data_IF_094511446775
#
_entry.id   IF_094511446775
#
_cell.length_a   1.000
_cell.length_b   1.000
_cell.length_c   1.000
_cell.angle_alpha   90.00
_cell.angle_beta   90.00
_cell.angle_gamma   90.00
#
_symmetry.space_group_name_H-M   'P 1'
#
loop_
_entity.id
_entity.type
_entity.pdbx_description
1 polymer ?
#
# COMPACT_ATOMS: atom_id res chain seq x y z
N UNK A 1 16.29 17.82 -24.38
CA UNK A 1 16.32 19.53 -24.32
C UNK A 1 15.61 20.02 -24.10
N UNK A 2 15.54 20.38 -22.87
CA UNK A 2 15.19 21.49 -21.54
C UNK A 2 16.69 22.97 -21.66
N UNK A 3 15.99 23.97 -21.43
CA UNK A 3 16.82 24.82 -21.74
C UNK A 3 16.64 25.72 -20.14
N UNK A 4 17.97 25.29 -19.39
CA UNK A 4 17.88 25.97 -18.10
C UNK A 4 17.84 27.39 -18.07
N UNK A 5 17.09 27.88 -17.59
CA UNK A 5 17.55 29.36 -16.90
C UNK A 5 17.70 29.82 -15.64
N UNK A 6 19.20 29.96 -15.96
CA UNK A 6 20.19 30.69 -15.06
C UNK A 6 19.44 31.57 -14.84
N UNK A 7 18.97 31.65 -13.36
CA UNK A 7 18.46 32.71 -12.41
C UNK A 7 19.92 32.44 -11.25
N UNK A 8 20.38 33.67 -11.86
CA UNK A 8 21.23 34.31 -10.85
C UNK A 8 20.90 35.03 -9.73
N UNK A 9 20.07 34.35 -8.78
CA UNK A 9 19.77 35.44 -7.25
C UNK A 9 20.79 35.57 -6.48
N UNK A 10 21.49 36.25 -6.59
CA UNK A 10 22.93 36.50 -5.34
C UNK A 10 21.64 37.10 -4.27
N UNK A 11 20.79 36.69 -3.85
CA UNK A 11 20.02 36.83 -2.55
C UNK A 11 20.60 35.97 -1.38
N UNK A 12 21.40 36.84 -0.29
CA UNK A 12 21.57 35.96 1.01
C UNK A 12 20.47 35.76 1.46
N UNK A 13 19.47 35.94 1.40
CA UNK A 13 18.34 35.41 2.14
C UNK A 13 17.76 33.93 2.35
N UNK A 14 18.02 32.94 1.22
CA UNK A 14 17.88 31.66 0.95
C UNK A 14 18.57 31.13 2.09
N UNK A 15 19.76 31.45 3.00
CA UNK A 15 20.06 30.56 4.23
C UNK A 15 19.35 31.23 5.33
N UNK A 16 18.10 31.32 5.66
CA UNK A 16 17.29 31.17 7.09
C UNK A 16 16.89 29.98 7.25
N UNK A 17 17.71 29.21 8.27
CA UNK A 17 17.34 27.98 8.91
C UNK A 17 15.77 27.34 8.81
N UNK A 18 15.43 26.76 8.56
CA UNK A 18 13.64 26.56 8.69
C UNK A 18 13.56 26.67 10.17
N UNK A 19 12.93 27.67 11.26
CA UNK A 19 12.73 27.61 12.28
C UNK A 19 11.73 26.63 12.70
N UNK A 20 12.45 26.07 13.74
CA UNK A 20 12.14 24.32 13.98
C UNK A 20 13.76 23.30 14.67
N UNK A 21 13.95 22.81 15.08
CA UNK A 21 14.30 21.55 15.68
C UNK A 21 14.68 20.64 13.98
N UNK A 22 15.86 21.04 13.50
CA UNK A 22 16.38 19.98 12.58
C UNK A 22 15.88 18.06 13.02
N UNK A 23 16.14 17.99 14.30
CA UNK A 23 15.86 16.32 14.64
C UNK A 23 14.76 16.67 15.00
N UNK A 24 13.74 17.13 15.39
CA UNK A 24 12.12 16.67 15.50
C UNK A 24 11.83 16.62 13.86
N UNK A 25 11.97 17.38 12.82
CA UNK A 25 11.69 16.97 11.61
C UNK A 25 12.28 15.77 11.10
N UNK A 26 13.58 15.31 10.89
CA UNK A 26 13.99 14.12 10.77
C UNK A 26 13.11 12.81 11.28
N UNK A 27 13.02 13.07 12.77
CA UNK A 27 12.25 11.88 13.42
C UNK A 27 10.90 11.89 12.76
N UNK A 28 10.15 12.91 12.86
CA UNK A 28 9.01 12.97 12.45
C UNK A 28 8.56 12.55 10.97
N UNK A 29 9.53 12.55 9.98
CA UNK A 29 9.59 12.13 8.90
C UNK A 29 10.46 10.31 8.80
N UNK A 30 11.53 10.26 9.47
CA UNK A 30 11.29 8.70 9.75
C UNK A 30 10.94 8.39 9.89
N UNK A 31 9.04 8.78 11.54
CA UNK A 31 8.17 7.81 11.81
C UNK A 31 7.23 7.97 10.90
N UNK A 32 6.89 8.71 9.74
CA UNK A 32 5.81 9.10 8.53
C UNK A 32 6.79 7.72 7.63
N UNK A 33 7.62 7.81 7.57
CA UNK A 33 8.07 6.27 6.61
C UNK A 33 7.55 5.30 7.30
N UNK A 34 7.56 5.25 8.17
CA UNK A 34 6.96 3.62 8.54
C UNK A 34 5.59 3.15 7.88
N UNK A 35 4.39 4.06 7.79
CA UNK A 35 3.40 3.55 6.64
C UNK A 35 4.05 3.17 5.47
N UNK A 36 4.81 3.60 4.86
CA UNK A 36 5.26 2.68 4.02
C UNK A 36 5.30 1.25 3.71
N UNK A 37 5.87 1.10 5.43
CA UNK A 37 6.24 -0.02 5.32
C UNK A 37 5.26 -0.97 5.30
N UNK A 38 3.92 -0.59 6.11
CA UNK A 38 2.62 -1.67 5.75
C UNK A 38 2.18 -1.40 4.86
N UNK A 39 2.16 -0.96 3.51
CA UNK A 39 1.79 -0.98 1.99
C UNK A 39 2.86 -1.26 1.78
N UNK A 40 3.55 -1.61 1.77
CA UNK A 40 4.51 -2.74 1.18
C UNK A 40 4.30 -3.92 1.87
N UNK A 41 3.91 -4.78 2.67
CA UNK A 41 3.97 -5.42 3.68
C UNK A 41 1.97 -5.85 2.94
N UNK A 42 1.32 -5.06 3.19
CA UNK A 42 0.20 -5.70 2.67
C UNK A 42 0.18 -6.42 1.24
N UNK A 43 1.13 -5.76 -0.01
CA UNK A 43 0.81 -6.30 -1.12
C UNK A 43 1.91 -7.37 -1.13
N UNK A 44 2.96 -7.54 -0.56
CA UNK A 44 3.56 -8.78 -0.37
C UNK A 44 2.73 -10.25 0.02
N UNK A 45 2.14 -9.97 1.09
CA UNK A 45 1.25 -10.82 1.89
C UNK A 45 -0.08 -11.30 0.93
N UNK A 46 -0.71 -10.28 0.26
CA UNK A 46 -1.41 -10.36 -1.09
C UNK A 46 -1.02 -11.35 -2.07
N UNK A 47 -0.11 -11.17 -2.08
CA UNK A 47 0.92 -12.34 -3.18
C UNK A 47 0.99 -13.60 -2.99
N UNK A 48 1.16 -13.71 -1.66
CA UNK A 48 1.53 -15.36 -1.27
C UNK A 48 0.19 -15.73 -0.99
N UNK A 49 -0.90 -15.06 0.18
CA UNK A 49 -1.84 -15.77 0.16
C UNK A 49 -2.86 -16.10 -0.77
N UNK A 50 -2.55 -15.75 -1.76
CA UNK A 50 -3.61 -16.41 -3.19
C UNK A 50 -3.06 -18.02 -3.53
N UNK A 51 -1.58 -18.11 -3.23
CA UNK A 51 -1.13 -19.59 -3.57
C UNK A 51 -1.26 -20.27 -2.27
N UNK A 52 -1.31 -20.20 -0.88
CA UNK A 52 -1.74 -20.87 0.21
C UNK A 52 -3.05 -21.44 0.06
N UNK A 53 -2.86 -22.91 0.37
CA UNK A 53 -3.28 -24.39 0.47
C UNK A 53 -4.23 -24.16 1.59
N UNK A 54 -4.49 -23.06 2.46
CA UNK A 54 -5.87 -22.68 3.42
C UNK A 54 -6.57 -21.44 2.31
N UNK A 55 -5.93 -21.11 1.90
CA UNK A 55 -7.02 -19.98 0.99
C UNK A 55 -7.67 -21.04 -0.27
N UNK A 56 -6.92 -21.80 -0.96
CA UNK A 56 -7.66 -22.70 -1.98
C UNK A 56 -8.85 -23.11 -1.25
N UNK A 57 -8.29 -23.93 -0.26
CA UNK A 57 -9.52 -24.92 0.49
C UNK A 57 -10.72 -24.08 0.71
N UNK A 58 -10.37 -22.74 1.05
CA UNK A 58 -11.83 -22.03 1.47
C UNK A 58 -12.40 -21.49 0.23
N UNK A 59 -12.07 -20.96 -0.53
CA UNK A 59 -12.15 -20.29 -2.11
C UNK A 59 -12.23 -20.94 -2.95
N UNK A 60 -10.99 -21.82 -3.37
CA UNK A 60 -11.17 -22.45 -4.77
C UNK A 60 -11.92 -23.94 -4.67
N UNK A 61 -11.56 -24.56 -3.64
CA UNK A 61 -12.52 -25.83 -3.56
C UNK A 61 -13.91 -25.98 -3.30
N UNK A 62 -14.57 -26.64 -3.80
CA UNK A 62 -16.34 -26.27 -3.90
C UNK A 62 -16.73 -25.40 -4.82
N UNK A 63 -15.95 -24.47 -5.13
CA UNK A 63 -16.29 -23.39 -6.31
C UNK A 63 -16.59 -24.34 -7.63
N UNK A 64 -17.88 -23.85 -8.16
CA UNK A 64 -17.96 -24.57 -9.33
C UNK A 64 -17.64 -26.09 -9.56
N UNK A 65 -17.72 -27.25 -8.44
CA UNK A 65 -17.21 -28.14 -8.13
C UNK A 65 -16.04 -28.62 -8.43
N UNK A 66 -14.75 -27.77 -8.22
CA UNK A 66 -13.64 -27.82 -8.67
C UNK A 66 -12.71 -28.57 -7.41
N UNK A 67 -12.19 -29.48 -7.68
CA UNK A 67 -11.50 -30.48 -7.00
C UNK A 67 -9.99 -29.65 -6.46
N UNK A 68 -9.38 -30.11 -5.30
CA UNK A 68 -8.35 -29.36 -4.86
C UNK A 68 -7.38 -29.70 -5.67
N UNK A 69 -7.32 -30.64 -6.38
CA UNK A 69 -5.98 -31.28 -7.74
C UNK A 69 -6.27 -30.35 -8.88
N UNK A 70 -7.38 -29.53 -9.36
CA UNK A 70 -7.65 -28.54 -10.18
C UNK A 70 -7.38 -27.31 -10.08
N UNK A 71 -7.30 -26.80 -8.09
CA UNK A 71 -6.90 -25.51 -8.22
C UNK A 71 -5.23 -25.72 -7.36
N UNK A 72 -4.70 -26.58 -7.12
CA UNK A 72 -3.26 -26.46 -7.38
C UNK A 72 -2.51 -27.00 -8.58
N UNK A 73 -3.40 -27.01 -10.06
CA UNK A 73 -2.44 -27.52 -10.83
C UNK A 73 -1.64 -26.60 -11.28
N UNK A 74 -0.66 -26.49 -12.25
CA UNK A 74 0.34 -25.55 -12.62
C UNK A 74 -0.20 -24.51 -13.30
N UNK A 75 -0.32 -23.16 -13.43
CA UNK A 75 -0.19 -22.33 -13.90
C UNK A 75 -1.24 -22.17 -15.05
N UNK A 76 -0.92 -23.14 -16.08
CA UNK A 76 -1.18 -22.91 -17.38
C UNK A 76 -2.55 -23.90 -17.42
N UNK A 77 -2.83 -24.88 -16.82
CA UNK A 77 -3.80 -25.68 -16.57
C UNK A 77 -5.00 -25.23 -15.22
N UNK A 78 -5.11 -24.39 -14.63
CA UNK A 78 -5.79 -23.80 -13.70
C UNK A 78 -6.80 -23.58 -14.31
N UNK A 79 -7.86 -23.61 -13.89
CA UNK A 79 -9.69 -23.13 -13.97
C UNK A 79 -9.77 -21.48 -14.55
N UNK A 80 -10.37 -21.50 -15.50
CA UNK A 80 -10.47 -19.93 -15.47
C UNK A 80 -11.20 -19.12 -14.74
N UNK A 81 -12.14 -19.47 -14.42
CA UNK A 81 -13.16 -18.80 -13.41
C UNK A 81 -12.12 -18.62 -12.03
N UNK A 82 -11.18 -19.50 -11.39
CA UNK A 82 -10.36 -19.12 -10.56
C UNK A 82 -9.24 -18.49 -10.94
N UNK A 83 -9.03 -18.03 -11.92
CA UNK A 83 -7.85 -16.96 -12.92
C UNK A 83 -8.56 -15.72 -12.83
N UNK A 84 -9.44 -16.13 -12.92
CA UNK A 84 -10.32 -14.42 -13.10
C UNK A 84 -10.96 -13.91 -11.95
N UNK A 85 -11.29 -14.58 -11.23
CA UNK A 85 -11.28 -14.54 -9.13
C UNK A 85 -9.94 -13.37 -9.00
N UNK A 86 -8.69 -14.12 -9.21
CA UNK A 86 -7.99 -13.74 -8.87
C UNK A 86 -7.37 -12.36 -9.36
N UNK A 87 -7.28 -12.60 -10.62
CA UNK A 87 -7.30 -11.17 -11.36
C UNK A 87 -8.46 -10.35 -10.87
N UNK A 88 -9.26 -10.30 -10.84
CA UNK A 88 -10.53 -9.40 -10.33
C UNK A 88 -9.92 -9.55 -9.18
N UNK A 89 -9.87 -9.84 -8.12
CA UNK A 89 -8.87 -9.57 -6.53
C UNK A 89 -8.23 -8.57 -6.26
N UNK A 90 -7.19 -8.40 -7.37
CA UNK A 90 -6.10 -7.53 -7.72
C UNK A 90 -6.32 -5.76 -8.24
N UNK A 91 -7.47 -6.49 -9.38
CA UNK A 91 -7.71 -5.59 -9.86
C UNK A 91 -8.86 -4.25 -9.32
N UNK A 92 -9.57 -5.14 -8.01
CA UNK A 92 -10.82 -4.41 -7.43
C UNK A 92 -9.62 -3.34 -6.32
N UNK A 93 -8.23 -3.84 -5.64
CA UNK A 93 -7.79 -3.78 -4.97
C UNK A 93 -7.50 -2.29 -5.53
N UNK A 94 -7.00 -2.31 -6.69
CA UNK A 94 -6.01 -1.23 -7.44
C UNK A 94 -7.15 -0.56 -8.03
N UNK A 95 -8.51 -0.62 -8.07
CA UNK A 95 -9.68 0.11 -8.23
C UNK A 95 -9.77 0.98 -7.17
N UNK A 96 -9.41 0.45 -5.85
CA UNK A 96 -9.67 1.01 -4.39
C UNK A 96 -8.56 2.08 -4.26
N UNK A 97 -7.20 1.71 -4.84
CA UNK A 97 -6.24 2.55 -4.52
C UNK A 97 -5.95 3.48 -5.53
N UNK A 98 -6.92 3.59 -6.86
CA UNK A 98 -7.29 4.88 -7.63
C UNK A 98 -7.92 5.33 -6.66
N UNK A 99 -9.02 5.00 -6.66
CA UNK A 99 -10.45 6.37 -5.81
C UNK A 99 -9.77 6.79 -4.64
N UNK A 100 -9.48 5.78 -3.81
CA UNK A 100 -8.71 6.22 -2.61
C UNK A 100 -7.55 7.73 -2.67
N UNK A 101 -6.71 7.22 -3.88
CA UNK A 101 -5.78 8.66 -4.13
C UNK A 101 -6.41 10.08 -4.70
N UNK A 102 -7.44 9.64 -5.63
CA UNK A 102 -8.11 10.82 -5.78
C UNK A 102 -8.91 11.52 -4.61
N UNK A 103 -9.74 11.09 -4.05
CA UNK A 103 -10.52 11.32 -3.21
C UNK A 103 -9.45 11.75 -1.81
N UNK A 104 -8.54 10.97 -1.52
CA UNK A 104 -7.62 11.20 -0.64
C UNK A 104 -6.88 12.86 -0.48
N UNK A 105 -6.72 13.22 -1.74
CA UNK A 105 -6.22 14.60 -2.30
C UNK A 105 -7.10 15.69 -1.41
N UNK A 106 -8.11 15.26 -1.93
CA UNK A 106 -9.30 16.37 -1.65
C UNK A 106 -9.27 16.66 -0.27
N UNK A 107 -9.39 15.22 0.28
CA UNK A 107 -8.85 15.25 1.34
C UNK A 107 -7.98 16.06 2.70
N UNK A 108 -7.01 15.70 1.81
CA UNK A 108 -5.82 16.72 2.22
C UNK A 108 -5.63 17.78 2.13
N UNK A 109 -6.19 18.52 1.34
CA UNK A 109 -6.70 19.71 0.99
C UNK A 109 -7.45 20.69 2.06
N UNK A 110 -7.95 20.16 2.51
CA UNK A 110 -9.62 20.38 3.55
C UNK A 110 -9.19 19.97 4.78
N UNK A 111 -8.84 19.05 5.11
CA UNK A 111 -8.64 18.30 6.71
C UNK A 111 -7.35 18.33 7.09
N UNK A 112 -6.36 18.64 6.10
CA UNK A 112 -5.04 18.55 6.31
C UNK A 112 -4.53 17.14 6.33
N UNK A 113 -2.88 16.92 6.27
CA UNK A 113 -2.26 16.21 6.00
C UNK A 113 -2.08 14.84 7.17
N UNK A 114 -2.16 15.17 8.31
CA UNK A 114 -2.38 14.21 9.36
C UNK A 114 -3.86 13.82 9.79
N UNK A 115 -4.66 14.45 9.33
CA UNK A 115 -6.47 13.70 9.10
C UNK A 115 -5.98 12.72 8.05
N UNK A 116 -6.09 13.74 6.96
CA UNK A 116 -5.85 12.52 5.79
C UNK A 116 -4.86 10.72 6.39
N UNK A 117 -3.77 10.99 6.70
CA UNK A 117 -3.18 9.68 6.99
C UNK A 117 -3.78 8.75 8.30
N UNK A 118 -4.60 9.49 9.18
CA UNK A 118 -5.40 8.92 9.66
C UNK A 118 -6.31 8.01 9.48
N UNK A 119 -7.41 8.71 8.54
CA UNK A 119 -8.51 8.78 7.57
C UNK A 119 -8.28 7.30 7.10
N UNK A 120 -6.65 7.09 6.49
CA UNK A 120 -6.20 5.71 5.65
C UNK A 120 -6.14 4.87 6.42
N UNK A 121 -5.60 5.07 7.63
CA UNK A 121 -5.28 4.09 8.92
C UNK A 121 -6.24 3.38 9.04
N UNK A 122 -7.06 4.09 9.42
CA UNK A 122 -8.24 3.53 9.48
C UNK A 122 -9.69 2.93 8.37
N UNK A 123 -9.43 3.21 7.05
CA UNK A 123 -10.06 2.65 5.83
C UNK A 123 -9.32 0.94 5.33
N UNK A 124 -8.16 0.87 5.80
CA UNK A 124 -7.19 0.15 6.02
C UNK A 124 -7.32 -0.78 6.50
N UNK A 125 -7.66 -0.64 8.09
CA UNK A 125 -8.35 -1.49 9.30
C UNK A 125 -9.50 -1.79 9.38
N UNK A 126 -10.18 -1.49 8.81
CA UNK A 126 -11.37 -1.45 8.59
C UNK A 126 -11.64 -2.65 7.26
N UNK A 127 -10.68 -2.35 6.16
CA UNK A 127 -10.75 -3.52 4.76
C UNK A 127 -10.23 -4.44 5.61
N UNK A 128 -8.86 -4.92 5.89
CA UNK A 128 -7.95 -6.13 6.27
C UNK A 128 -9.13 -7.15 7.02
N UNK A 129 -9.27 -6.21 8.10
CA UNK A 129 -10.32 -7.10 9.20
C UNK A 129 -11.78 -7.64 8.13
N UNK A 130 -12.54 -7.42 7.19
CA UNK A 130 -13.38 -7.50 6.49
C UNK A 130 -12.09 -8.39 5.71
N UNK A 131 -11.32 -8.49 5.28
CA UNK A 131 -10.75 -9.31 4.22
C UNK A 131 -10.36 -10.93 5.28
N UNK A 132 -10.17 -10.39 6.30
CA UNK A 132 -9.68 -11.71 7.61
C UNK A 132 -10.76 -12.15 8.32
N UNK A 133 -12.15 -11.25 8.02
CA UNK A 133 -13.36 -12.13 8.56
C UNK A 133 -14.57 -12.66 7.61
N UNK A 134 -13.97 -12.67 6.36
CA UNK A 134 -15.09 -13.13 5.29
C UNK A 134 -15.18 -14.43 5.94
N UNK A 135 -16.45 -14.91 5.37
CA UNK A 135 -16.88 -16.46 5.00
C UNK A 135 -16.01 -17.22 4.25
N UNK A 136 -15.99 -18.33 3.81
CA UNK A 136 -15.50 -19.25 3.17
C UNK A 136 -16.30 -18.98 2.12
N UNK A 137 -16.05 -19.41 0.66
CA UNK A 137 -16.63 -19.22 -0.77
C UNK A 137 -17.64 -18.26 -0.81
N UNK A 138 -17.08 -16.58 -0.46
CA UNK A 138 -17.91 -15.56 -0.14
C UNK A 138 -16.80 -14.41 -1.09
N UNK A 139 -16.98 -14.68 -2.55
CA UNK A 139 -15.87 -13.89 -3.86
C UNK A 139 -16.15 -12.65 -3.14
N UNK A 140 -17.98 -12.55 -3.63
CA UNK A 140 -18.11 -10.89 -3.88
C UNK A 140 -17.86 -10.31 -2.89
N UNK A 141 -17.69 -10.61 -1.54
CA UNK A 141 -17.85 -9.77 -0.54
C UNK A 141 -16.29 -9.82 0.12
N UNK A 142 -15.23 -10.43 -0.74
CA UNK A 142 -13.86 -10.29 -0.96
C UNK A 142 -13.44 -9.38 -1.53
N UNK A 143 -14.21 -9.12 -2.95
CA UNK A 143 -13.85 -8.07 -3.95
C UNK A 143 -14.17 -6.65 -3.00
N UNK A 144 -15.49 -6.47 -2.56
CA UNK A 144 -15.36 -5.12 -2.05
C UNK A 144 -14.65 -5.17 -0.87
N UNK A 145 -14.49 -5.94 0.21
CA UNK A 145 -13.03 -5.78 1.29
C UNK A 145 -12.21 -5.25 0.40
N UNK A 146 -11.71 -5.39 -0.42
CA UNK A 146 -10.43 -5.36 -1.21
C UNK A 146 -10.43 -4.10 -1.92
N UNK A 147 -11.67 -3.14 -2.46
CA UNK A 147 -12.17 -1.96 -2.95
C UNK A 147 -11.45 -0.93 -1.95
N UNK A 148 -12.57 -1.07 -0.22
CA UNK A 148 -12.50 -0.51 0.63
C UNK A 148 -11.13 -0.52 1.03
N UNK A 149 -10.06 -1.75 1.29
CA UNK A 149 -8.31 -1.82 1.76
C UNK A 149 -7.72 -0.72 0.81
N UNK A 150 -8.14 -1.05 -0.45
CA UNK A 150 -7.33 -0.75 -1.85
C UNK A 150 -7.84 1.07 -1.41
N UNK A 151 -8.52 1.32 -0.86
CA UNK A 151 -8.99 2.97 -0.11
C UNK A 151 -8.55 3.68 0.55
N UNK A 152 -8.04 3.19 1.75
CA UNK A 152 -7.30 3.21 2.99
C UNK A 152 -5.59 3.33 2.14
N UNK A 153 -5.75 2.55 1.50
CA UNK A 153 -3.71 2.32 0.90
C UNK A 153 -3.58 3.22 0.05
N UNK A 154 -4.39 3.32 -1.04
CA UNK A 154 -4.15 4.54 -2.01
C UNK A 154 -4.07 6.23 -1.51
N UNK A 155 -5.04 6.13 -0.45
CA UNK A 155 -5.27 8.07 0.16
C UNK A 155 -3.46 7.59 0.98
N UNK A 156 -2.62 6.48 1.53
CA UNK A 156 -1.28 6.27 1.98
C UNK A 156 -0.49 7.00 1.66
N UNK A 157 -0.61 6.14 0.26
CA UNK A 157 0.50 5.86 -0.89
C UNK A 157 0.70 7.18 -1.54
N UNK A 158 -0.25 8.41 -1.42
CA UNK A 158 0.32 9.92 -1.83
C UNK A 158 0.62 10.91 -0.61
N UNK A 159 -0.25 10.64 0.63
CA UNK A 159 -0.27 11.38 1.73
C UNK A 159 0.91 11.24 2.62
N UNK A 160 1.67 10.11 2.78
CA UNK A 160 2.53 9.61 3.61
C UNK A 160 3.73 10.43 2.97
N UNK A 161 4.26 10.28 1.51
CA UNK A 161 5.63 10.86 0.73
C UNK A 161 5.44 12.75 0.49
N UNK A 162 4.08 12.95 0.83
CA UNK A 162 3.65 14.33 0.71
C UNK A 162 3.78 15.02 1.74
N UNK A 163 3.35 14.28 3.04
CA UNK A 163 3.50 15.01 4.07
C UNK A 163 4.83 14.52 5.18
N UNK A 164 5.65 13.64 4.46
CA UNK A 164 7.33 14.23 4.35
C UNK A 164 8.47 14.81 3.55
N UNK A 165 7.32 15.65 2.35
CA UNK A 165 7.98 16.48 1.77
C UNK A 165 8.06 17.79 2.16
N UNK A 166 6.70 17.91 2.84
CA UNK A 166 6.26 19.34 3.47
C UNK A 166 7.40 19.43 5.06
N UNK A 167 7.07 18.43 5.52
CA UNK A 167 8.01 18.24 6.78
C UNK A 167 9.27 18.15 6.82
N UNK A 168 10.21 17.33 5.51
CA UNK A 168 11.75 17.66 5.38
C UNK A 168 12.19 19.17 5.23
N UNK A 169 13.42 18.87 6.23
CA UNK A 169 14.19 20.38 5.90
C UNK A 169 14.86 20.22 4.40
N UNK A 170 14.78 21.23 4.08
CA UNK A 170 15.32 21.60 1.80
C UNK A 170 16.62 20.97 1.92
N UNK A 171 18.01 20.95 2.29
CA UNK A 171 19.01 20.24 2.08
C UNK A 171 18.81 18.29 2.09
N UNK A 172 18.01 17.92 2.94
CA UNK A 172 17.77 16.48 2.93
C UNK A 172 16.35 15.72 2.39
N UNK A 173 15.28 16.59 1.98
CA UNK A 173 14.29 16.64 1.35
C UNK A 173 14.16 15.17 -0.06
N UNK A 174 15.66 15.26 -0.54
CA UNK A 174 15.74 14.23 -1.54
C UNK A 174 15.50 12.85 -0.93
N UNK A 175 16.70 12.95 0.28
CA UNK A 175 17.33 11.80 0.89
C UNK A 175 15.72 10.98 1.73
N UNK A 176 15.06 11.61 2.56
CA UNK A 176 13.92 11.30 2.99
C UNK A 176 13.46 11.08 2.47
N UNK A 177 12.85 11.58 1.02
CA UNK A 177 11.91 10.69 0.01
C UNK A 177 12.39 9.41 -0.40
N UNK A 178 13.74 9.09 -0.71
CA UNK A 178 13.87 8.03 -0.64
C UNK A 178 14.44 7.18 0.02
N UNK A 179 14.02 7.20 1.24
CA UNK A 179 13.73 6.68 2.60
C UNK A 179 12.21 6.20 2.47
N UNK A 180 11.37 6.87 2.49
CA UNK A 180 10.28 6.09 2.48
C UNK A 180 10.27 5.21 1.36
N UNK A 181 10.41 5.31 0.16
CA UNK A 181 10.43 4.10 -0.66
C UNK A 181 10.95 2.75 -0.19
N UNK A 182 12.47 2.85 0.21
CA UNK A 182 13.15 2.18 0.96
C UNK A 182 12.25 1.17 2.17
N UNK A 183 11.33 2.16 2.42
CA UNK A 183 10.65 1.54 4.11
C UNK A 183 9.27 0.87 2.96
N UNK A 184 8.96 0.63 2.00
CA UNK A 184 7.71 0.06 1.06
C UNK A 184 8.53 -1.24 0.41
N UNK A 185 10.25 -1.37 0.17
CA UNK A 185 10.58 -2.38 -0.52
C UNK A 185 11.02 -3.37 0.81
N UNK A 186 11.68 -2.60 1.88
CA UNK A 186 11.10 -3.17 2.94
C UNK A 186 10.28 -4.23 3.81
N UNK A 187 8.96 -3.56 3.37
CA UNK A 187 7.93 -4.29 3.80
C UNK A 187 7.73 -5.41 3.18
N UNK A 188 7.94 -5.05 1.65
CA UNK A 188 7.58 -6.11 0.25
C UNK A 188 8.60 -7.51 0.77
N UNK A 189 9.42 -7.34 1.52
CA UNK A 189 10.55 -8.38 1.81
C UNK A 189 10.16 -8.96 2.68
N UNK A 190 9.73 -8.11 3.80
CA UNK A 190 9.36 -9.07 5.23
C UNK A 190 8.13 -10.01 4.96
N UNK A 191 7.42 -9.43 3.95
CA UNK A 191 5.77 -10.04 3.92
C UNK A 191 6.04 -11.55 3.34
N UNK A 192 7.23 -11.21 1.90
CA UNK A 192 7.71 -12.50 1.25
C UNK A 192 8.07 -13.36 2.66
N UNK A 193 9.17 -13.16 2.90
CA UNK A 193 9.68 -13.76 4.44
C UNK A 193 8.98 -14.61 5.04
N UNK A 194 7.31 -13.90 5.61
CA UNK A 194 7.00 -14.26 6.21
C UNK A 194 6.27 -15.40 5.56
N UNK A 195 5.75 -14.86 4.37
CA UNK A 195 4.72 -16.04 3.35
C UNK A 195 5.83 -17.44 3.27
N UNK A 196 7.31 -17.84 3.09
CA UNK A 196 7.89 -18.47 3.22
C UNK A 196 7.87 -19.00 4.47
N UNK A 197 7.78 -18.35 5.63
CA UNK A 197 7.89 -19.12 7.21
C UNK A 197 6.52 -19.78 6.96
N UNK A 198 5.80 -18.92 6.68
CA UNK A 198 4.01 -19.90 6.68
C UNK A 198 3.82 -20.83 6.41
N UNK A 199 4.63 -20.93 4.47
CA UNK A 199 4.16 -22.35 3.89
C UNK A 199 4.81 -23.44 3.94
N UNK A 200 5.77 -23.12 4.52
CA UNK A 200 6.50 -24.30 5.16
C UNK A 200 6.12 -25.03 6.29
N UNK A 201 5.19 -24.81 6.86
CA UNK A 201 4.65 -25.15 8.16
C UNK A 201 3.30 -25.91 7.92
#
# INVERSE_FOLDING_TARGET
MAAGVVVNVHNNDDDVPTEGSRTYAIIVCVFAALGGLFFGYDQGVTSGVLIMDSFINDYCVGWHNFTYKQCTASTSDLPAEWTDFTVWYNMAYNLGCLGGAFVGGYVADKLGRRATIFCAGVLFCIGTSWVCFNKAQEHGLMYIARVIQGFGVGNSSFSLPLFGAEMAPKELRGLLAGFMQMTVVTGLFLANAVNIIVENR
#
